data_IF_479878799724
#
_entry.id   IF_479878799724
#
_cell.length_a   1.000
_cell.length_b   1.000
_cell.length_c   1.000
_cell.angle_alpha   90.00
_cell.angle_beta   90.00
_cell.angle_gamma   90.00
#
_symmetry.space_group_name_H-M   'P 1'
#
loop_
_entity.id
_entity.type
_entity.pdbx_description
1 polymer ?
#
# COMPACT_ATOMS: atom_id res chain seq x y z
N UNK A 1 -1.43 9.94 -27.19
CA UNK A 1 -0.19 9.13 -26.45
C UNK A 1 -1.00 7.68 -25.27
N UNK A 2 0.42 6.80 -25.53
CA UNK A 2 -0.45 5.58 -25.35
C UNK A 2 -0.23 5.74 -23.56
N UNK A 3 -0.91 4.93 -23.02
CA UNK A 3 -1.05 4.36 -21.86
C UNK A 3 0.71 3.84 -21.35
N UNK A 4 1.39 4.37 -20.77
CA UNK A 4 2.60 3.60 -20.26
C UNK A 4 2.17 2.35 -19.63
N UNK A 5 3.02 1.65 -20.40
CA UNK A 5 2.86 -0.07 -20.03
C UNK A 5 3.48 -0.31 -18.67
N UNK A 6 2.58 -1.20 -18.10
CA UNK A 6 2.55 -1.75 -16.39
C UNK A 6 4.28 -2.15 -16.30
N UNK A 7 4.43 -2.00 -15.03
CA UNK A 7 5.75 -2.79 -14.44
C UNK A 7 5.34 -4.18 -14.34
N UNK A 8 4.37 -4.24 -14.21
CA UNK A 8 3.79 -6.05 -14.00
C UNK A 8 2.44 -6.01 -13.84
N UNK A 9 1.96 -7.30 -14.06
CA UNK A 9 0.35 -7.64 -13.69
C UNK A 9 0.18 -8.47 -12.79
N UNK A 10 0.06 -8.48 -11.61
CA UNK A 10 -0.71 -10.06 -10.61
C UNK A 10 -1.80 -10.55 -10.57
N UNK A 11 -2.08 -11.61 -10.56
CA UNK A 11 -3.17 -12.25 -10.87
C UNK A 11 -3.61 -12.80 -9.54
N UNK A 12 -5.08 -12.34 -9.10
CA UNK A 12 -6.02 -12.35 -7.83
C UNK A 12 -7.28 -13.71 -8.22
N UNK A 13 -6.44 -14.94 -8.81
CA UNK A 13 -7.74 -16.07 -8.97
C UNK A 13 -8.31 -17.05 -7.96
N UNK A 14 -9.82 -15.91 -8.30
CA UNK A 14 -10.89 -16.69 -7.04
C UNK A 14 -11.00 -18.01 -6.90
N UNK A 15 -10.92 -18.62 -8.14
CA UNK A 15 -10.77 -19.96 -8.55
C UNK A 15 -10.54 -21.05 -8.25
N UNK A 16 -9.23 -20.92 -8.16
CA UNK A 16 -8.26 -21.56 -7.61
C UNK A 16 -7.90 -21.81 -6.43
N UNK A 17 -8.35 -21.59 -5.61
CA UNK A 17 -8.15 -21.51 -4.01
C UNK A 17 -6.80 -21.07 -3.59
N UNK A 18 -6.08 -20.19 -4.47
CA UNK A 18 -5.02 -19.53 -4.17
C UNK A 18 -4.48 -18.97 -2.69
N UNK A 19 -3.71 -19.31 -1.84
CA UNK A 19 -3.83 -18.27 -0.46
C UNK A 19 -3.61 -16.66 -0.77
N UNK A 20 -4.59 -16.29 -0.20
CA UNK A 20 -4.85 -14.85 -0.37
C UNK A 20 -3.12 -13.95 -0.01
N UNK A 21 -2.37 -14.87 0.86
CA UNK A 21 -1.68 -14.03 1.73
C UNK A 21 -0.38 -14.50 0.84
N UNK A 22 -0.39 -15.42 -0.34
CA UNK A 22 0.77 -15.65 -0.82
C UNK A 22 0.95 -14.41 -2.09
N UNK A 23 -0.41 -14.49 -2.30
CA UNK A 23 -0.75 -12.90 -3.69
C UNK A 23 -0.18 -11.75 -3.20
N UNK A 24 -0.55 -11.55 -1.72
CA UNK A 24 -0.20 -10.31 -1.01
C UNK A 24 1.80 -10.17 -0.81
N UNK A 25 1.67 -11.02 -0.64
CA UNK A 25 3.62 -11.58 -0.27
C UNK A 25 4.47 -11.16 -2.15
N UNK A 26 3.62 -12.19 -3.27
CA UNK A 26 4.41 -12.00 -4.28
C UNK A 26 4.17 -11.07 -4.76
N UNK A 27 2.60 -9.42 -4.77
CA UNK A 27 2.92 -8.20 -4.91
C UNK A 27 4.21 -7.93 -4.29
N UNK A 28 4.23 -7.67 -3.02
CA UNK A 28 5.58 -7.21 -2.28
C UNK A 28 7.20 -7.89 -3.08
N UNK A 29 6.95 -8.76 -3.37
CA UNK A 29 8.01 -8.99 -4.16
C UNK A 29 8.19 -8.88 -5.48
N UNK A 30 7.08 -8.65 -6.08
CA UNK A 30 7.30 -7.80 -7.54
C UNK A 30 7.59 -6.20 -7.84
N UNK A 31 6.72 -6.22 -7.16
CA UNK A 31 7.56 -4.53 -6.22
C UNK A 31 9.03 -3.82 -6.36
N UNK A 32 9.50 -4.97 -5.61
CA UNK A 32 10.61 -4.91 -5.31
C UNK A 32 11.37 -5.46 -6.30
N UNK A 33 11.06 -6.24 -7.42
CA UNK A 33 12.03 -6.73 -8.72
C UNK A 33 11.69 -5.91 -9.97
N UNK A 34 10.44 -4.97 -9.97
CA UNK A 34 9.88 -4.18 -11.16
C UNK A 34 10.01 -2.75 -10.64
N UNK A 35 9.48 -2.40 -9.68
CA UNK A 35 9.15 -0.90 -9.68
C UNK A 35 10.01 -0.13 -8.48
N UNK A 36 11.08 -0.84 -8.45
CA UNK A 36 12.55 0.24 -8.19
C UNK A 36 12.10 0.16 -6.20
N UNK A 37 11.38 -0.53 -5.59
CA UNK A 37 11.28 -0.64 -4.33
C UNK A 37 11.91 -1.06 -3.52
N UNK A 38 12.45 -0.92 -2.43
CA UNK A 38 13.72 -1.87 -1.15
C UNK A 38 13.54 -2.61 -0.27
N UNK A 39 13.43 -3.35 -0.30
CA UNK A 39 13.37 -4.51 0.87
C UNK A 39 14.27 -4.13 1.72
N UNK A 40 13.51 -3.99 3.10
CA UNK A 40 14.79 -4.49 4.23
C UNK A 40 13.72 -5.34 5.46
N UNK A 41 14.42 -6.61 5.78
CA UNK A 41 14.02 -7.26 6.27
C UNK A 41 12.22 -7.74 5.62
N UNK A 42 11.91 -8.19 6.61
CA UNK A 42 10.01 -7.76 5.91
C UNK A 42 9.55 -6.69 5.98
N UNK A 43 10.05 -5.42 5.57
CA UNK A 43 9.54 -4.50 5.17
C UNK A 43 9.52 -3.87 3.94
N UNK A 44 8.83 -3.81 3.06
CA UNK A 44 9.07 -2.65 1.81
C UNK A 44 8.92 -1.53 1.43
N UNK A 45 10.11 -0.71 1.50
CA UNK A 45 10.02 0.58 0.94
C UNK A 45 9.73 1.21 -0.49
N UNK A 46 8.73 1.86 -0.48
CA UNK A 46 8.22 2.32 -2.02
C UNK A 46 9.04 2.99 -2.78
N UNK A 47 9.21 2.94 -3.98
CA UNK A 47 10.47 4.30 -4.39
C UNK A 47 9.36 5.76 -4.17
N UNK A 48 10.40 6.25 -4.43
CA UNK A 48 9.72 7.71 -4.37
C UNK A 48 8.22 8.33 -5.30
N UNK A 49 7.83 8.96 -4.49
CA UNK A 49 6.34 9.06 -5.02
C UNK A 49 5.75 10.39 -6.37
N UNK A 50 5.36 9.77 -7.22
CA UNK A 50 5.91 10.85 -8.45
C UNK A 50 4.96 11.87 -8.22
N UNK A 51 4.99 13.07 -8.20
CA UNK A 51 3.92 14.64 -8.31
C UNK A 51 2.95 14.55 -9.32
N UNK A 52 3.82 14.22 -10.32
CA UNK A 52 2.55 13.81 -11.88
C UNK A 52 1.62 12.70 -11.84
N UNK A 53 0.58 12.48 -11.40
CA UNK A 53 0.06 10.83 -11.49
C UNK A 53 0.10 9.89 -12.70
N UNK A 54 -0.20 10.95 -13.73
CA UNK A 54 -0.16 10.59 -15.38
C UNK A 54 1.52 9.82 -15.83
N UNK A 55 2.14 10.42 -14.73
CA UNK A 55 3.74 9.77 -14.97
C UNK A 55 4.32 8.99 -14.27
N UNK A 56 3.40 8.57 -12.86
CA UNK A 56 3.87 7.55 -11.54
C UNK A 56 4.11 6.25 -12.40
N UNK A 57 4.70 5.21 -12.08
CA UNK A 57 4.65 3.83 -11.96
C UNK A 57 3.63 3.57 -11.72
N UNK A 58 3.11 2.42 -12.35
CA UNK A 58 1.81 1.33 -11.94
C UNK A 58 2.15 0.11 -12.46
N UNK A 59 1.50 -0.56 -11.49
CA UNK A 59 1.12 -2.02 -12.24
C UNK A 59 -0.50 -2.65 -11.96
N UNK A 60 -0.78 -3.46 -12.96
CA UNK A 60 -1.66 -4.28 -12.51
C UNK A 60 -2.69 -4.86 -11.89
N UNK A 61 -3.96 -5.11 -11.49
CA UNK A 61 -4.28 -6.66 -10.56
C UNK A 61 -5.18 -6.68 -11.47
N UNK A 62 -5.26 -8.33 -11.97
CA UNK A 62 -6.29 -9.05 -12.56
C UNK A 62 -6.85 -9.51 -11.33
N UNK A 63 -8.30 -9.56 -11.70
CA UNK A 63 -9.14 -9.93 -10.88
C UNK A 63 -10.02 -10.88 -11.43
N UNK A 64 -9.93 -12.01 -11.70
CA UNK A 64 -10.49 -13.37 -12.34
C UNK A 64 -11.63 -13.79 -10.89
N UNK A 65 -13.03 -13.70 -11.69
CA UNK A 65 -13.61 -14.56 -10.99
C UNK A 65 -14.38 -15.63 -11.89
N UNK A 66 -13.91 -15.84 -12.82
CA UNK A 66 -14.73 -17.34 -13.71
C UNK A 66 -13.69 -17.20 -15.01
N UNK A 67 -13.86 -18.60 -15.94
CA UNK A 67 -13.49 -18.42 -17.37
C UNK A 67 -13.64 -16.93 -18.32
N UNK A 68 -13.09 -16.25 -18.35
CA UNK A 68 -13.57 -15.08 -19.25
C UNK A 68 -13.35 -13.39 -18.60
N UNK A 69 -14.17 -13.94 -17.55
CA UNK A 69 -14.50 -12.48 -16.66
C UNK A 69 -13.09 -11.86 -16.26
N UNK A 70 -12.81 -11.06 -16.49
CA UNK A 70 -11.28 -10.17 -16.36
C UNK A 70 -11.51 -8.76 -15.70
N UNK A 71 -11.41 -8.31 -14.78
CA UNK A 71 -11.67 -7.19 -14.30
C UNK A 71 -9.76 -6.86 -14.05
N UNK A 72 -9.45 -5.26 -14.82
CA UNK A 72 -7.74 -5.42 -14.14
C UNK A 72 -7.98 -3.92 -13.37
N UNK A 73 -7.70 -3.86 -12.15
CA UNK A 73 -7.03 -2.61 -11.50
C UNK A 73 -6.18 -1.83 -11.97
N UNK A 74 -5.96 -0.49 -12.27
CA UNK A 74 -4.47 0.02 -11.86
C UNK A 74 -3.82 0.47 -10.86
N UNK A 75 -2.88 0.67 -10.26
CA UNK A 75 -2.66 1.09 -8.87
C UNK A 75 -0.97 1.42 -8.72
N UNK A 76 -1.07 2.77 -8.61
CA UNK A 76 0.33 3.09 -8.60
C UNK A 76 1.08 2.77 -7.83
N UNK A 77 2.62 1.96 -8.24
CA UNK A 77 3.54 1.55 -7.73
C UNK A 77 4.07 1.97 -6.34
N UNK A 78 4.31 3.19 -6.62
CA UNK A 78 4.90 4.31 -5.82
C UNK A 78 4.34 5.09 -4.67
N UNK A 79 2.96 4.56 -4.57
CA UNK A 79 2.30 5.50 -3.35
C UNK A 79 1.22 4.03 -3.14
N UNK A 80 0.77 2.96 -3.91
CA UNK A 80 -0.52 1.88 -3.90
C UNK A 80 -2.23 2.74 -4.05
N UNK A 81 -2.08 3.64 -4.68
CA UNK A 81 -3.51 4.18 -4.44
C UNK A 81 -3.97 3.73 -5.49
N UNK A 82 -5.10 2.54 -5.71
CA UNK A 82 -5.83 2.50 -6.94
C UNK A 82 -6.18 3.70 -7.45
N UNK A 83 -6.13 3.57 -9.10
CA UNK A 83 -6.55 5.06 -9.73
C UNK A 83 -7.60 4.68 -10.47
N UNK A 84 -8.14 3.13 -10.49
CA UNK A 84 -9.21 2.35 -11.69
C UNK A 84 -9.02 1.26 -11.90
N UNK A 85 -10.23 1.04 -12.96
CA UNK A 85 -9.89 -0.02 -13.34
C UNK A 85 -10.70 -0.35 -15.07
N UNK A 86 -9.83 -1.64 -15.89
CA UNK A 86 -10.75 -2.00 -17.05
C UNK A 86 -11.74 -2.94 -16.59
N UNK A 87 -12.89 -2.34 -17.53
CA UNK A 87 -14.28 -3.57 -17.67
C UNK A 87 -13.90 -4.78 -18.32
N UNK A 88 -14.85 -5.70 -18.54
CA UNK A 88 -14.85 -6.66 -19.38
C UNK A 88 -14.98 -5.69 -20.73
N UNK A 89 -15.88 -4.77 -21.25
CA UNK A 89 -15.83 -4.30 -22.32
C UNK A 89 -14.57 -3.71 -22.65
N UNK A 90 -13.13 -3.88 -21.84
CA UNK A 90 -12.07 -3.52 -22.25
C UNK A 90 -11.85 -1.64 -22.00
N UNK A 91 -13.24 -0.83 -21.40
CA UNK A 91 -13.13 0.32 -21.25
C UNK A 91 -12.49 0.38 -19.82
N UNK A 92 -11.73 2.25 -19.66
CA UNK A 92 -11.30 2.12 -18.47
C UNK A 92 -12.13 3.52 -17.85
N UNK A 93 -11.91 2.64 -16.64
CA UNK A 93 -12.71 3.84 -15.56
C UNK A 93 -11.88 4.84 -14.64
N UNK A 94 -11.71 5.62 -14.04
CA UNK A 94 -10.87 6.31 -13.06
C UNK A 94 -11.54 7.36 -12.29
N UNK A 95 -11.21 7.07 -10.89
CA UNK A 95 -11.90 8.27 -9.81
C UNK A 95 -12.11 9.63 -10.49
N UNK A 96 -13.09 10.02 -10.04
CA UNK A 96 -13.39 11.48 -10.64
C UNK A 96 -11.80 12.59 -9.67
N UNK A 97 -12.04 13.31 -10.52
CA UNK A 97 -10.10 14.04 -10.62
C UNK A 97 -9.20 13.40 -10.64
N UNK A 98 -8.80 12.26 -11.22
CA UNK A 98 -8.19 11.55 -11.81
C UNK A 98 -7.45 12.06 -13.21
N UNK A 99 -6.14 11.72 -13.34
CA UNK A 99 -5.54 11.61 -14.00
C UNK A 99 -4.15 10.84 -15.01
N UNK A 100 -4.39 9.86 -13.95
CA UNK A 100 -3.29 8.44 -13.86
C UNK A 100 -3.92 7.40 -15.26
N UNK A 101 -4.97 7.62 -15.65
CA UNK A 101 -4.89 7.02 -17.18
C UNK A 101 -5.97 7.93 -18.32
N UNK A 102 -5.00 7.86 -19.01
CA UNK A 102 -5.69 8.09 -20.57
C UNK A 102 -6.62 7.79 -20.83
N UNK A 103 -7.66 8.95 -21.70
CA UNK A 103 -9.37 8.21 -21.97
C UNK A 103 -9.56 7.46 -21.16
N UNK A 104 -9.79 7.33 -19.95
CA UNK A 104 -10.72 6.67 -18.89
C UNK A 104 -11.77 7.78 -19.02
N UNK A 105 -13.11 7.31 -18.94
CA UNK A 105 -14.53 7.60 -17.90
C UNK A 105 -14.08 8.05 -16.53
N UNK A 106 -14.62 8.99 -15.97
CA UNK A 106 -14.39 9.83 -14.68
C UNK A 106 -15.82 8.83 -14.20
N UNK A 107 -15.57 8.45 -13.03
CA UNK A 107 -16.39 7.95 -12.05
C UNK A 107 -16.96 9.63 -11.38
N UNK A 108 -18.14 9.09 -10.66
CA UNK A 108 -18.91 9.93 -10.00
C UNK A 108 -18.39 10.66 -8.69
N UNK A 109 -17.36 9.82 -8.11
CA UNK A 109 -16.81 9.97 -7.01
C UNK A 109 -15.36 9.90 -6.92
N UNK A 110 -14.52 10.59 -5.73
CA UNK A 110 -13.09 10.45 -5.51
C UNK A 110 -13.00 9.13 -5.16
N UNK A 111 -11.47 9.46 -5.03
CA UNK A 111 -10.38 8.15 -4.52
C UNK A 111 -10.44 8.23 -3.19
N UNK A 112 -11.12 9.01 -2.23
CA UNK A 112 -11.07 9.09 -0.85
C UNK A 112 -11.82 7.98 -0.25
N UNK A 113 -11.84 7.30 0.91
CA UNK A 113 -12.70 6.10 1.93
C UNK A 113 -14.01 7.21 1.64
N UNK A 114 -13.96 8.64 2.18
CA UNK A 114 -14.91 9.46 2.81
C UNK A 114 -16.16 9.24 1.09
N UNK A 115 -15.50 9.80 -0.24
CA UNK A 115 -16.23 9.83 -0.80
C UNK A 115 -16.58 8.55 -1.41
N UNK A 116 -15.93 7.79 -1.56
CA UNK A 116 -16.47 5.99 -1.65
C UNK A 116 -17.74 5.55 -0.74
N UNK A 117 -17.17 5.90 0.58
CA UNK A 117 -18.49 5.30 1.88
C UNK A 117 -19.45 6.14 1.47
N UNK A 118 -19.68 7.50 0.90
CA UNK A 118 -20.84 8.38 0.66
C UNK A 118 -21.54 7.62 -0.95
N UNK A 119 -20.93 7.33 -2.00
CA UNK A 119 -21.48 6.80 -3.05
C UNK A 119 -21.53 5.64 -2.84
N UNK A 120 -21.11 4.31 -1.98
CA UNK A 120 -21.83 3.17 -1.71
C UNK A 120 -22.51 3.08 -0.47
N UNK A 121 -23.18 4.51 -0.24
CA UNK A 121 -24.24 4.28 1.15
C UNK A 121 -23.62 3.26 2.23
N UNK A 122 -22.65 3.01 2.45
CA UNK A 122 -21.96 2.25 3.47
C UNK A 122 -20.55 2.90 3.89
N UNK A 123 -20.44 2.87 5.20
CA UNK A 123 -18.94 2.66 5.89
C UNK A 123 -18.12 1.67 5.56
N UNK A 124 -16.54 2.37 5.63
CA UNK A 124 -15.47 1.24 5.88
C UNK A 124 -15.99 0.14 6.71
N UNK A 125 -16.22 0.55 7.66
CA UNK A 125 -16.12 -0.92 8.97
C UNK A 125 -17.60 -1.34 9.01
N UNK A 126 -18.31 -1.10 8.33
CA UNK A 126 -19.71 -2.10 7.83
C UNK A 126 -19.34 -2.66 6.82
N UNK A 127 -18.38 -2.41 5.85
CA UNK A 127 -17.91 -3.09 4.71
C UNK A 127 -17.44 -4.74 5.02
N UNK A 128 -18.41 -5.73 4.10
CA UNK A 128 -17.72 -7.10 3.90
C UNK A 128 -17.13 -7.10 3.40
N UNK A 129 -15.34 -7.54 3.61
CA UNK A 129 -14.42 -7.86 2.64
C UNK A 129 -14.64 -9.31 2.53
N UNK A 130 -15.28 -9.41 1.08
CA UNK A 130 -15.31 -10.52 0.90
C UNK A 130 -15.23 -10.26 -1.32
N UNK A 131 -14.45 -11.50 -1.36
CA UNK A 131 -14.46 -11.54 -3.01
C UNK A 131 -16.17 -11.90 -4.03
N UNK A 132 -16.71 -12.20 -3.56
CA UNK A 132 -18.20 -12.46 -3.93
C UNK A 132 -18.44 -10.91 -4.40
N UNK A 133 -18.09 -9.74 -3.81
CA UNK A 133 -18.29 -8.47 -3.79
C UNK A 133 -18.08 -7.10 -4.83
N UNK A 134 -17.13 -8.00 -5.55
CA UNK A 134 -16.57 -7.27 -7.03
C UNK A 134 -17.25 -7.25 -7.88
N UNK A 135 -18.49 -5.90 -8.05
CA UNK A 135 -19.10 -6.32 -9.34
C UNK A 135 -18.84 -5.17 -10.21
N UNK A 136 -17.49 -4.91 -10.33
CA UNK A 136 -16.99 -3.55 -10.73
C UNK A 136 -17.80 -3.06 -12.36
N UNK A 137 -18.00 -3.95 -12.93
CA UNK A 137 -18.77 -3.90 -14.49
C UNK A 137 -19.97 -3.65 -15.32
N UNK A 138 -20.85 -4.42 -13.96
CA UNK A 138 -22.00 -4.74 -14.56
C UNK A 138 -23.44 -3.84 -13.49
N UNK A 139 -22.50 -2.89 -12.33
CA UNK A 139 -23.31 -2.37 -11.45
C UNK A 139 -23.53 -1.11 -11.31
N UNK A 140 -24.84 -0.50 -10.29
CA UNK A 140 -24.79 0.88 -9.91
C UNK A 140 -23.47 1.58 -9.71
N UNK A 141 -23.72 2.90 -9.90
CA UNK A 141 -22.79 3.67 -9.14
C UNK A 141 -22.22 3.26 -7.23
N UNK A 142 -23.49 2.71 -7.05
CA UNK A 142 -23.41 2.19 -5.49
C UNK A 142 -22.54 0.97 -5.16
N UNK A 143 -22.35 0.11 -6.52
CA UNK A 143 -22.13 -1.25 -6.25
C UNK A 143 -20.35 -1.47 -6.96
N UNK A 144 -20.34 -0.25 -7.44
CA UNK A 144 -18.84 0.21 -8.05
C UNK A 144 -18.22 0.49 -7.10
N UNK A 145 -18.75 2.01 -5.91
CA UNK A 145 -18.10 2.15 -5.42
C UNK A 145 -17.86 1.26 -3.78
N UNK A 146 -19.05 0.11 -3.57
CA UNK A 146 -18.24 -1.25 -2.97
C UNK A 146 -17.17 -1.75 -3.49
N UNK A 147 -17.83 -1.86 -4.67
CA UNK A 147 -16.18 -2.87 -5.47
C UNK A 147 -15.19 -1.96 -5.14
N UNK A 148 -14.92 -0.72 -5.45
CA UNK A 148 -13.70 0.01 -5.30
C UNK A 148 -12.93 0.43 -3.89
N UNK A 149 -13.97 0.46 -3.15
CA UNK A 149 -13.50 0.50 -1.87
C UNK A 149 -12.86 -1.12 -0.92
N UNK A 150 -13.82 -1.84 -1.76
CA UNK A 150 -13.08 -3.53 -1.28
C UNK A 150 -11.82 -4.15 -1.97
N UNK A 151 -11.59 -3.01 -2.89
CA UNK A 151 -10.57 -3.45 -3.83
C UNK A 151 -9.16 -2.52 -3.12
N UNK A 152 -9.77 -1.23 -2.73
CA UNK A 152 -8.99 -0.36 -1.72
C UNK A 152 -8.38 -1.14 -0.68
N UNK A 153 -9.28 -1.63 0.09
CA UNK A 153 -8.92 -2.07 1.26
C UNK A 153 -7.68 -3.86 1.38
N UNK A 154 -8.41 -4.57 -0.15
CA UNK A 154 -8.18 -6.28 0.21
C UNK A 154 -6.83 -6.13 -0.73
N UNK A 155 -6.61 -4.89 -1.55
CA UNK A 155 -5.51 -4.85 -2.35
C UNK A 155 -4.28 -4.10 -2.10
N UNK A 156 -4.74 -3.00 -1.60
CA UNK A 156 -3.94 -1.65 -1.59
C UNK A 156 -3.32 -1.66 -0.02
N UNK A 157 -4.45 -1.70 0.77
CA UNK A 157 -4.11 -1.60 2.44
C UNK A 157 -3.71 -3.15 2.39
N UNK A 158 -4.01 -4.15 2.03
CA UNK A 158 -3.18 -5.38 2.46
C UNK A 158 -1.97 -5.65 1.85
N UNK A 159 -1.45 -5.01 1.25
CA UNK A 159 -0.47 -5.15 0.46
C UNK A 159 0.42 -3.69 1.75
N UNK A 160 -0.14 -3.05 2.10
CA UNK A 160 0.43 -2.34 3.06
C UNK A 160 0.82 -2.44 4.54
N UNK A 161 -0.21 -3.31 5.20
CA UNK A 161 -0.78 -4.08 6.59
C UNK A 161 -0.75 -4.98 6.41
N UNK A 162 0.05 -5.83 7.31
CA UNK A 162 0.14 -7.22 7.60
C UNK A 162 -1.60 -7.62 8.67
N UNK A 163 -1.56 -6.64 8.94
CA UNK A 163 -3.18 -7.25 9.67
C UNK A 163 -4.50 -7.08 8.94
N UNK A 164 -4.26 -6.43 7.89
CA UNK A 164 -5.25 -6.32 6.90
C UNK A 164 -4.76 -7.19 5.92
N UNK A 165 -5.94 -8.32 6.16
CA UNK A 165 -5.04 -9.86 5.21
C UNK A 165 -6.10 -10.74 5.21
N UNK A 166 -7.52 -10.74 6.13
CA UNK A 166 -8.28 -11.85 6.20
C UNK A 166 -9.66 -11.43 5.66
N UNK A 167 -10.17 -12.29 5.01
CA UNK A 167 -11.57 -11.99 5.07
C UNK A 167 -12.49 -12.02 5.89
N UNK A 168 -13.99 -10.85 5.92
CA UNK A 168 -14.35 -10.34 7.10
C UNK A 168 -14.83 -9.10 7.15
N UNK A 169 -15.07 -8.24 8.47
CA UNK A 169 -15.35 -7.38 8.31
C UNK A 169 -13.94 -6.44 9.09
N UNK A 170 -13.52 -5.31 8.86
CA UNK A 170 -12.71 -4.48 9.26
C UNK A 170 -12.81 -4.18 10.63
N UNK A 171 -12.31 -4.50 11.48
CA UNK A 171 -11.86 -3.81 13.01
C UNK A 171 -12.08 -2.48 13.03
N UNK A 172 -12.42 -1.70 14.21
CA UNK A 172 -12.21 -0.32 14.17
C UNK A 172 -10.87 0.14 14.10
N UNK A 173 -9.76 -0.35 14.81
CA UNK A 173 -8.64 -0.01 14.78
C UNK A 173 -7.85 -0.74 13.50
N UNK A 174 -8.21 -1.22 12.36
CA UNK A 174 -7.77 -1.70 11.03
C UNK A 174 -8.18 -0.59 10.49
N UNK A 175 -9.38 0.00 10.87
CA UNK A 175 -10.15 1.09 9.93
C UNK A 175 -8.95 2.33 10.25
N UNK A 176 -8.70 2.52 11.40
CA UNK A 176 -7.52 3.67 12.03
C UNK A 176 -6.55 3.89 11.46
N UNK A 177 -5.65 2.09 11.35
CA UNK A 177 -4.57 1.77 10.69
C UNK A 177 -4.32 2.26 9.24
N UNK A 178 -5.29 2.05 8.85
CA UNK A 178 -5.67 2.45 7.40
C UNK A 178 -5.70 4.08 6.52
N UNK A 179 -6.50 4.71 7.43
CA UNK A 179 -6.68 6.25 7.31
C UNK A 179 -4.99 6.88 8.23
N UNK A 180 -4.36 6.18 8.76
CA UNK A 180 -3.22 6.68 9.07
C UNK A 180 -1.69 6.26 8.08
N UNK A 181 -2.07 5.52 6.99
CA UNK A 181 -1.00 4.67 6.42
C UNK A 181 0.30 5.83 5.93
N UNK A 182 0.57 7.23 5.65
CA UNK A 182 0.90 8.21 5.13
C UNK A 182 1.95 8.44 7.23
N UNK A 183 1.36 9.07 7.61
CA UNK A 183 1.86 9.01 8.97
C UNK A 183 2.48 8.15 9.86
N UNK A 184 2.37 6.87 9.48
CA UNK A 184 3.05 5.60 9.65
C UNK A 184 4.01 5.54 9.00
N UNK A 185 3.95 5.79 7.80
CA UNK A 185 5.33 5.08 6.66
C UNK A 185 6.18 6.53 7.45
N UNK A 186 5.80 7.82 7.32
CA UNK A 186 6.65 8.89 8.41
C UNK A 186 7.51 8.51 9.23
N UNK A 187 6.41 7.93 10.30
CA UNK A 187 7.19 7.66 11.78
C UNK A 187 8.10 6.71 11.40
N UNK A 188 8.36 5.52 10.63
CA UNK A 188 9.17 4.64 10.27
C UNK A 188 10.27 5.29 9.93
N UNK A 189 10.30 5.91 8.63
CA UNK A 189 11.21 6.90 7.90
C UNK A 189 12.05 7.79 9.05
N UNK A 190 11.35 8.64 9.74
CA UNK A 190 11.75 9.48 11.01
C UNK A 190 12.38 8.51 11.83
N UNK A 191 12.02 7.16 12.21
CA UNK A 191 12.77 6.48 13.06
C UNK A 191 14.24 6.00 12.64
N UNK A 192 14.09 5.65 11.65
CA UNK A 192 15.94 5.21 11.07
C UNK A 192 16.65 6.45 11.45
N UNK A 193 16.76 7.36 10.39
CA UNK A 193 17.79 8.49 10.89
C UNK A 193 18.29 8.42 12.53
N UNK A 194 17.02 8.59 13.45
CA UNK A 194 17.20 8.33 14.92
C UNK A 194 18.17 7.24 15.77
N UNK A 195 18.66 6.09 15.23
CA UNK A 195 19.13 5.38 16.41
C UNK A 195 20.51 5.16 16.11
N UNK A 196 21.26 6.60 15.33
CA UNK A 196 22.58 6.61 15.88
C UNK A 196 22.97 7.98 15.98
N UNK A 197 22.49 9.32 16.51
CA UNK A 197 23.12 10.24 16.64
C UNK A 197 22.11 10.29 18.20
N UNK A 198 23.21 10.65 19.33
CA UNK A 198 23.44 10.56 20.90
C UNK A 198 22.10 10.90 21.48
N UNK A 199 21.80 10.11 22.28
CA UNK A 199 20.53 10.65 23.24
C UNK A 199 20.75 12.14 24.08
N UNK A 200 21.86 12.25 23.77
CA UNK A 200 22.05 13.90 24.20
C UNK A 200 21.66 14.95 23.58
N UNK A 201 21.82 15.13 22.21
CA UNK A 201 21.04 16.00 21.38
C UNK A 201 19.86 16.05 21.06
N UNK A 202 18.99 14.92 21.43
CA UNK A 202 17.55 14.99 21.78
C UNK A 202 16.78 16.11 22.10
N UNK A 203 17.24 16.61 23.42
CA UNK A 203 16.55 17.94 23.87
C UNK A 203 16.55 19.13 23.39
N UNK A 204 17.45 19.14 21.95
CA UNK A 204 17.11 20.91 21.70
C UNK A 204 17.27 21.16 20.28
N UNK A 205 16.41 20.08 19.59
CA UNK A 205 16.47 20.46 18.29
C UNK A 205 14.62 19.68 18.04
N UNK A 206 13.71 20.95 17.68
CA UNK A 206 12.80 20.82 17.35
C UNK A 206 12.53 20.41 16.02
N UNK A 207 11.98 18.74 15.99
CA UNK A 207 10.91 18.43 14.61
C UNK A 207 9.94 18.00 15.40
N UNK A 208 9.04 18.60 15.10
CA UNK A 208 7.46 18.06 15.68
C UNK A 208 6.86 16.99 15.84
N UNK A 209 7.28 16.55 17.39
CA UNK A 209 6.52 15.15 18.23
C UNK A 209 5.73 15.15 17.04
N UNK A 210 5.82 13.70 16.66
CA UNK A 210 4.42 13.38 15.67
C UNK A 210 3.21 12.52 17.12
N UNK A 211 2.67 13.67 17.24
CA UNK A 211 1.47 13.07 18.44
C UNK A 211 1.31 11.92 19.01
N UNK A 212 1.98 11.87 20.12
CA UNK A 212 0.94 10.09 20.74
C UNK A 212 -0.06 9.59 20.09
N UNK A 213 -1.06 10.58 20.14
CA UNK A 213 -2.50 10.45 19.94
C UNK A 213 -2.88 10.06 18.37
N UNK A 214 -1.48 10.02 17.27
CA UNK A 214 -1.99 9.97 16.38
C UNK A 214 -1.05 7.94 15.91
N UNK A 215 -0.64 7.69 17.25
CA UNK A 215 0.06 6.96 17.15
C UNK A 215 -0.83 5.61 18.55
N UNK A 216 -1.48 6.15 19.13
CA UNK A 216 -2.30 5.40 20.31
C UNK A 216 -3.07 4.57 19.62
N UNK A 217 -4.12 4.64 18.91
CA UNK A 217 -4.61 3.69 17.93
C UNK A 217 -4.04 2.27 17.71
N UNK A 218 -2.51 2.33 16.99
CA UNK A 218 -2.19 0.86 16.29
C UNK A 218 -1.12 0.91 17.93
N UNK A 219 -1.16 1.03 19.17
CA UNK A 219 -0.10 0.42 19.97
C UNK A 219 1.16 0.50 19.24
N UNK A 220 1.81 1.26 18.54
CA UNK A 220 3.19 1.10 17.85
C UNK A 220 4.02 1.65 18.57
N UNK A 221 4.45 0.92 19.81
CA UNK A 221 5.03 1.41 21.08
C UNK A 221 6.75 1.75 20.54
N UNK A 222 7.25 1.04 19.70
CA UNK A 222 8.79 0.63 19.06
C UNK A 222 8.58 0.95 17.69
N UNK A 223 9.41 0.39 16.77
CA UNK A 223 10.27 0.24 15.37
C UNK A 223 9.55 -0.90 15.26
N UNK A 224 9.84 -2.25 16.24
CA UNK A 224 9.83 -3.39 16.34
C UNK A 224 8.06 -3.48 16.17
N UNK A 225 7.56 -3.06 16.31
CA UNK A 225 5.87 -3.20 16.35
C UNK A 225 5.25 -2.52 15.22
N UNK A 226 6.25 -1.38 14.79
CA UNK A 226 5.85 -1.03 13.45
C UNK A 226 6.20 -1.67 12.40
N UNK A 227 7.15 -2.62 12.51
CA UNK A 227 7.67 -3.69 11.29
C UNK A 227 6.93 -4.58 11.58
N UNK A 228 6.47 -5.05 12.21
CA UNK A 228 5.63 -6.24 12.38
C UNK A 228 3.91 -6.04 12.26
N UNK A 229 3.30 -4.40 11.98
CA UNK A 229 2.53 -4.17 11.46
C UNK A 229 2.74 -3.69 9.90
N UNK A 230 3.38 -3.25 9.39
CA UNK A 230 3.58 -2.81 8.14
C UNK A 230 3.94 -3.81 6.99
N UNK A 231 3.70 -4.31 6.46
CA UNK A 231 4.08 -4.54 4.77
C UNK A 231 4.83 -3.97 3.90
N UNK A 232 4.48 -2.87 3.98
CA UNK A 232 5.14 -1.64 3.44
C UNK A 232 5.00 -0.41 3.73
N UNK A 233 6.07 0.15 3.15
CA UNK A 233 6.49 1.92 4.10
C UNK A 233 6.46 2.95 2.39
N UNK A 234 6.01 4.02 2.97
CA UNK A 234 5.53 4.83 2.05
C UNK A 234 6.59 5.63 1.70
N UNK A 235 7.18 6.71 0.56
CA UNK A 235 8.78 7.38 0.65
C UNK A 235 8.04 8.26 0.25
N UNK A 236 7.33 9.46 1.53
CA UNK A 236 6.92 10.36 1.49
C UNK A 236 7.94 11.84 2.08
N UNK A 237 9.59 11.29 2.21
CA UNK A 237 10.42 12.14 2.90
C UNK A 237 11.40 12.54 1.58
N UNK A 238 11.60 12.68 0.65
CA UNK A 238 12.43 12.58 -0.80
C UNK A 238 13.81 13.98 0.12
N UNK A 239 12.75 15.21 0.08
CA UNK A 239 13.65 16.46 0.33
C UNK A 239 14.84 15.92 2.00
N UNK A 240 14.67 15.09 2.95
CA UNK A 240 15.08 14.28 4.10
C UNK A 240 15.88 13.01 3.70
N UNK A 241 15.49 12.21 2.74
CA UNK A 241 16.34 11.20 2.03
C UNK A 241 17.36 11.68 1.17
N UNK A 242 17.48 12.90 0.35
CA UNK A 242 18.30 13.19 -0.16
C UNK A 242 19.55 13.94 -0.02
N UNK A 243 18.91 14.69 1.36
CA UNK A 243 19.88 15.57 2.29
C UNK A 243 20.90 14.59 3.01
N UNK A 244 20.27 13.57 3.93
CA UNK A 244 20.83 12.15 4.28
C UNK A 244 21.32 11.31 3.55
N UNK A 245 21.09 11.08 1.92
CA UNK A 245 21.20 9.90 1.26
C UNK A 245 22.36 8.89 1.75
N UNK A 246 23.33 9.96 2.09
CA UNK A 246 24.62 8.89 2.34
C UNK A 246 24.82 8.05 3.79
N UNK A 247 24.20 8.99 4.81
CA UNK A 247 23.70 8.61 6.33
C UNK A 247 22.84 7.08 6.40
N UNK A 248 22.06 7.74 5.59
CA UNK A 248 20.48 6.70 5.04
C UNK A 248 20.74 4.93 4.47
N UNK A 249 21.91 5.56 3.55
CA UNK A 249 22.81 4.53 2.39
C UNK A 249 23.64 3.67 3.15
N UNK A 250 24.03 4.80 4.30
CA UNK A 250 25.04 3.53 5.44
C UNK A 250 24.72 2.88 6.40
N UNK A 251 23.33 3.69 6.70
CA UNK A 251 22.69 2.96 7.74
C UNK A 251 22.06 1.54 7.17
N UNK A 252 21.35 1.61 6.28
CA UNK A 252 20.94 0.69 5.63
C UNK A 252 21.84 -0.59 5.18
N UNK A 253 23.10 -0.11 4.82
CA UNK A 253 23.78 -0.81 4.77
C UNK A 253 24.38 -1.89 6.38
N UNK A 254 24.87 -0.77 7.22
CA UNK A 254 24.58 -1.86 8.60
C UNK A 254 23.82 -2.66 8.83
N UNK A 255 22.25 -2.16 8.72
CA UNK A 255 21.25 -2.98 9.06
C UNK A 255 21.36 -4.33 8.20
N UNK A 256 21.23 -4.24 6.87
CA UNK A 256 21.44 -5.31 5.79
C UNK A 256 23.02 -6.38 6.61
N UNK A 257 23.88 -5.59 6.89
CA UNK A 257 25.15 -6.87 7.62
C UNK A 257 24.55 -7.37 8.79
N UNK A 258 23.84 -6.82 9.43
CA UNK A 258 23.05 -7.04 11.01
C UNK A 258 21.98 -8.30 10.58
N UNK A 259 21.21 -8.12 9.63
CA UNK A 259 20.23 -8.62 8.89
C UNK A 259 20.22 -10.12 8.93
N UNK A 260 21.34 -10.24 8.12
CA UNK A 260 22.18 -11.51 7.33
C UNK A 260 23.00 -12.41 8.47
N UNK A 261 23.43 -11.12 9.39
CA UNK A 261 24.15 -12.31 10.60
C UNK A 261 23.59 -13.33 11.55
N UNK A 262 22.56 -12.59 11.73
CA UNK A 262 21.33 -12.68 12.62
C UNK A 262 20.11 -13.88 11.90
N UNK A 263 20.22 -14.15 10.25
CA UNK A 263 19.59 -15.09 9.72
C UNK A 263 20.62 -16.80 10.01
N UNK A 264 21.91 -16.33 9.83
CA UNK A 264 23.11 -17.04 9.84
C UNK A 264 22.77 -18.02 11.19
N UNK A 265 22.80 -16.83 12.07
CA UNK A 265 22.40 -17.53 13.35
C UNK A 265 21.60 -18.54 13.91
N UNK A 266 20.38 -18.15 13.26
CA UNK A 266 18.93 -18.87 12.82
C UNK A 266 19.07 -20.36 12.09
N UNK A 267 19.79 -19.98 11.50
CA UNK A 267 20.34 -21.32 10.31
C UNK A 267 21.53 -22.39 11.28
N UNK A 268 22.06 -21.66 11.95
CA UNK A 268 23.27 -22.58 12.70
C UNK A 268 22.78 -23.39 13.91
N UNK A 269 21.39 -22.69 14.01
CA UNK A 269 20.63 -23.08 15.63
C UNK A 269 19.50 -24.26 15.44
N UNK A 270 19.49 -24.45 14.20
CA UNK A 270 18.34 -25.57 13.60
C UNK A 270 19.12 -27.11 13.23
#
# INVERSE_FOLDING_TARGET
>A
MENPTAEFTAELDLTRGSSYGNFISGVRDQLVHHAGAMRHLELVLLPHQESDPGKAPWFGVTLRHGPGDLVLFRIRADSLYLCGYRNYAGQWHEFHGGSAISGATSLSFGESYGEMAAAASTELVKLTLGMDELAADTGTQRETAISMMTMSVMVSEAIRFRSVGRHGVLSAHMVKQVKSSGSLSEYWLGAVPYIKADADAIASQRYDYIPQHLLAPAKIDCQDHAMTALGVALNLQSGLQDKHKVALDKHWRDVRTLARKLDRERASAS
#
